data_IF_905496245057
#
_entry.id   IF_905496245057
#
_cell.length_a   1.000
_cell.length_b   1.000
_cell.length_c   1.000
_cell.angle_alpha   90.00
_cell.angle_beta   90.00
_cell.angle_gamma   90.00
#
_symmetry.space_group_name_H-M   'P 1'
#
loop_
_entity.id
_entity.type
_entity.pdbx_description
1 polymer ?
#
# COMPACT_ATOMS: atom_id res chain seq x y z
N UNK A 1 -11.48 16.86 -21.37
CA UNK A 1 -11.67 16.48 -19.82
C UNK A 1 -10.23 15.15 -19.54
N UNK A 2 -9.24 15.66 -19.11
CA UNK A 2 -8.42 14.06 -18.52
C UNK A 2 -8.77 13.92 -17.14
N UNK A 3 -9.54 13.37 -16.66
CA UNK A 3 -9.35 12.93 -15.40
C UNK A 3 -8.28 12.64 -14.82
N UNK A 4 -7.24 13.53 -13.84
CA UNK A 4 -6.23 13.27 -13.44
C UNK A 4 -6.02 11.70 -12.79
N UNK A 5 -5.39 11.34 -13.28
CA UNK A 5 -5.17 10.31 -12.31
C UNK A 5 -4.67 9.98 -10.94
N UNK A 6 -3.75 11.57 -10.32
CA UNK A 6 -3.72 11.49 -9.28
C UNK A 6 -4.67 11.69 -7.98
N UNK A 7 -6.03 11.44 -8.56
CA UNK A 7 -7.61 11.37 -7.62
C UNK A 7 -7.55 10.10 -7.18
N UNK A 8 -7.51 9.31 -7.44
CA UNK A 8 -7.89 7.37 -7.62
C UNK A 8 -7.03 6.94 -6.37
N UNK A 9 -5.50 7.11 -6.57
CA UNK A 9 -4.84 6.50 -5.60
C UNK A 9 -5.16 7.22 -3.83
N UNK A 10 -5.19 8.50 -4.08
CA UNK A 10 -5.34 8.63 -2.55
C UNK A 10 -6.49 8.91 -2.46
N UNK A 11 -7.93 8.28 -2.76
CA UNK A 11 -9.04 7.85 -2.40
C UNK A 11 -8.97 6.54 -1.95
N UNK A 12 -8.39 5.57 -2.96
CA UNK A 12 -8.27 4.31 -2.17
C UNK A 12 -7.08 3.93 -1.50
N UNK A 13 -6.07 4.87 -0.70
CA UNK A 13 -4.97 4.57 0.44
C UNK A 13 -6.53 5.15 1.30
N UNK A 14 -6.75 6.15 0.93
CA UNK A 14 -7.78 6.43 2.21
C UNK A 14 -8.97 5.48 2.95
N UNK A 15 -9.67 5.32 1.77
CA UNK A 15 -10.31 3.64 2.10
C UNK A 15 -9.36 2.78 3.15
N UNK A 16 -7.96 2.75 2.29
CA UNK A 16 -7.42 1.66 3.19
C UNK A 16 -7.14 2.10 4.57
N UNK A 17 -6.42 3.17 4.87
CA UNK A 17 -5.82 3.83 5.72
C UNK A 17 -7.00 3.83 7.17
N UNK A 18 -8.64 3.61 6.35
CA UNK A 18 -9.25 3.45 7.63
C UNK A 18 -9.39 2.38 8.16
N UNK A 19 -9.53 0.80 7.09
CA UNK A 19 -9.74 -0.28 7.38
C UNK A 19 -8.16 -0.98 8.24
N UNK A 20 -7.24 -0.54 7.67
CA UNK A 20 -5.98 -0.80 8.40
C UNK A 20 -5.27 0.18 9.30
N UNK A 21 -4.87 -1.04 10.34
CA UNK A 21 -3.87 0.10 11.15
C UNK A 21 -2.38 0.12 10.56
N UNK A 22 -1.68 1.42 10.55
CA UNK A 22 -0.53 1.15 10.32
C UNK A 22 0.63 1.34 11.73
N UNK A 23 1.69 0.99 11.80
CA UNK A 23 2.66 1.57 12.59
C UNK A 23 2.65 2.79 12.30
N UNK A 24 3.26 3.89 13.59
CA UNK A 24 3.74 4.97 13.33
C UNK A 24 4.91 5.32 12.12
N UNK A 25 5.89 4.05 11.98
CA UNK A 25 6.97 4.15 11.17
C UNK A 25 6.21 3.45 9.61
N UNK A 26 5.14 3.12 9.63
CA UNK A 26 5.25 2.82 8.41
C UNK A 26 4.02 3.92 7.70
N UNK A 27 3.41 4.64 8.88
CA UNK A 27 2.52 6.00 8.26
C UNK A 27 3.97 7.06 8.06
N UNK A 28 4.75 6.98 8.85
CA UNK A 28 5.89 7.79 8.42
C UNK A 28 5.96 7.86 6.63
N UNK A 29 6.43 6.68 6.51
CA UNK A 29 7.08 6.05 5.33
C UNK A 29 5.86 6.59 3.96
N UNK A 30 4.71 5.98 4.05
CA UNK A 30 3.50 6.78 3.64
C UNK A 30 3.59 7.72 3.13
N UNK A 31 4.23 9.02 4.30
CA UNK A 31 3.47 10.41 4.60
C UNK A 31 4.75 10.91 3.44
N UNK A 32 5.62 10.29 3.07
CA UNK A 32 7.17 10.34 2.21
C UNK A 32 6.75 10.37 0.52
N UNK A 33 6.04 9.77 0.35
CA UNK A 33 5.12 9.40 -0.83
C UNK A 33 4.25 10.52 -1.19
N UNK A 34 4.80 11.33 -2.66
CA UNK A 34 4.07 11.72 -3.45
C UNK A 34 2.82 11.32 -3.94
N UNK A 35 1.95 11.28 -3.75
CA UNK A 35 0.61 10.46 -4.34
C UNK A 35 0.36 10.72 -5.60
N UNK A 36 0.76 11.91 -6.05
CA UNK A 36 0.61 11.98 -7.77
C UNK A 36 1.74 11.26 -8.46
N UNK A 37 3.03 10.51 -7.69
CA UNK A 37 3.87 9.83 -8.43
C UNK A 37 3.30 8.35 -8.34
N UNK A 38 2.61 7.93 -7.74
CA UNK A 38 2.02 6.57 -7.46
C UNK A 38 1.71 5.91 -9.15
N UNK A 39 2.31 4.73 -9.66
CA UNK A 39 2.27 3.69 -10.48
C UNK A 39 0.83 3.16 -10.96
N UNK A 40 1.43 2.06 -9.12
CA UNK A 40 0.29 1.33 -8.82
C UNK A 40 0.61 0.68 -7.49
N UNK A 41 -1.29 0.32 -7.03
CA UNK A 41 -1.40 -0.08 -5.76
C UNK A 41 -1.83 -1.59 -5.82
N UNK A 42 -1.11 -1.96 -4.86
CA UNK A 42 -2.07 -3.31 -4.84
C UNK A 42 -2.12 -3.74 -3.37
N UNK A 43 -3.74 -3.87 -3.14
CA UNK A 43 -3.64 -4.43 -1.81
C UNK A 43 -4.70 -6.42 -1.30
N UNK A 44 -4.58 -6.66 -0.77
CA UNK A 44 -5.74 -7.91 -0.08
C UNK A 44 -6.12 -7.76 0.95
N UNK A 45 -7.74 -8.02 1.38
CA UNK A 45 -7.76 -7.84 2.61
C UNK A 45 -7.77 -9.60 3.08
N UNK A 46 -7.68 -10.37 2.14
CA UNK A 46 -7.45 -11.90 3.50
C UNK A 46 -6.39 -12.19 3.03
N UNK A 47 -5.35 -13.22 3.43
CA UNK A 47 -3.98 -13.90 2.76
C UNK A 47 -3.13 -12.34 2.84
N UNK A 48 -1.82 -13.24 1.62
CA UNK A 48 -1.18 -11.87 1.39
C UNK A 48 -0.65 -12.36 0.61
N UNK A 49 0.34 -11.90 0.13
CA UNK A 49 1.88 -11.61 -1.15
C UNK A 49 2.95 -11.85 0.12
N UNK A 50 3.81 -12.88 -0.53
CA UNK A 50 5.05 -13.02 0.01
C UNK A 50 6.04 -12.01 -0.20
N UNK A 51 6.47 -11.37 0.40
CA UNK A 51 7.88 -10.75 0.37
C UNK A 51 8.85 -10.99 -0.20
N UNK A 52 9.36 -12.40 -0.68
CA UNK A 52 10.66 -13.12 -1.36
C UNK A 52 10.03 -12.80 -2.81
N UNK A 53 8.69 -13.99 -3.15
CA UNK A 53 8.58 -13.56 -4.64
C UNK A 53 7.60 -13.00 -5.14
N UNK A 54 6.43 -12.38 -4.01
CA UNK A 54 5.65 -11.50 -4.60
C UNK A 54 4.06 -12.25 -4.99
N UNK A 55 4.09 -13.58 -4.82
CA UNK A 55 2.87 -14.83 -4.77
C UNK A 55 2.10 -14.75 -3.68
N UNK A 56 0.55 -14.29 -4.11
CA UNK A 56 -0.83 -14.43 -3.59
C UNK A 56 -0.42 -16.03 -2.32
N UNK A 57 -0.80 -15.88 -1.47
CA UNK A 57 -1.32 -16.98 -0.46
C UNK A 57 -2.50 -16.37 0.17
N UNK A 58 -3.21 -17.29 -0.10
CA UNK A 58 -4.66 -17.23 0.77
C UNK A 58 -4.40 -17.28 2.48
N UNK A 59 -3.65 -17.89 2.62
CA UNK A 59 -2.83 -17.90 4.06
C UNK A 59 -2.57 -16.82 5.02
N UNK A 60 -2.64 -16.47 5.97
CA UNK A 60 -2.04 -15.15 6.49
C UNK A 60 -0.61 -15.80 7.32
N UNK A 61 0.40 -15.23 6.93
CA UNK A 61 2.11 -15.52 7.37
C UNK A 61 2.34 -14.60 7.27
N UNK A 62 3.99 -14.74 8.41
CA UNK A 62 4.43 -13.79 9.07
C UNK A 62 5.21 -13.00 7.80
N UNK A 63 5.37 -13.53 6.84
CA UNK A 63 6.21 -13.28 5.75
C UNK A 63 5.40 -12.23 4.61
N UNK A 64 3.93 -12.40 4.84
CA UNK A 64 2.78 -12.02 4.01
C UNK A 64 3.10 -10.42 4.43
N UNK A 65 2.73 -9.71 2.90
CA UNK A 65 2.50 -8.20 2.88
C UNK A 65 0.77 -8.34 2.44
N UNK A 66 0.30 -7.07 2.87
CA UNK A 66 -1.27 -6.92 2.40
C UNK A 66 -1.34 -5.32 1.81
N UNK A 67 -0.63 -4.37 0.97
CA UNK A 67 -0.56 -3.37 0.52
C UNK A 67 1.16 -3.22 -0.20
N UNK A 68 1.11 -2.83 -1.28
CA UNK A 68 2.30 -2.62 -1.89
C UNK A 68 2.18 -0.94 -3.01
N UNK A 69 2.86 -0.53 -2.50
CA UNK A 69 2.92 1.02 -3.49
C UNK A 69 4.11 1.26 -3.92
N UNK A 70 3.67 0.93 -5.49
CA UNK A 70 4.65 1.10 -6.65
C UNK A 70 4.60 3.11 -6.64
N UNK A 71 5.86 3.67 -6.87
CA UNK A 71 5.78 5.30 -6.89
C UNK A 71 7.09 5.16 -7.46
N UNK A 72 6.85 6.48 -8.55
CA UNK A 72 8.41 7.37 -9.26
C UNK A 72 8.84 7.68 -7.99
N UNK A 73 10.45 7.86 -8.14
CA UNK A 73 11.19 8.74 -7.16
C UNK A 73 11.33 10.04 -7.69
N UNK A 74 11.14 11.10 -6.55
CA UNK A 74 10.80 12.55 -6.91
C UNK A 74 12.21 12.93 -7.93
N UNK A 75 11.81 13.73 -9.02
CA UNK A 75 13.07 14.02 -10.04
C UNK A 75 13.84 13.16 -10.78
N UNK A 76 13.07 11.17 -10.86
CA UNK A 76 13.43 10.64 -11.06
C UNK A 76 12.97 9.51 -12.31
N UNK A 77 13.18 8.87 -13.09
CA UNK A 77 12.21 7.94 -13.44
C UNK A 77 12.05 6.21 -13.06
N UNK A 78 13.66 6.46 -11.65
CA UNK A 78 13.61 5.36 -11.13
C UNK A 78 11.69 5.02 -10.08
N UNK A 79 11.53 3.73 -10.31
CA UNK A 79 10.55 3.35 -9.54
C UNK A 79 11.09 2.38 -8.39
N UNK A 80 10.22 2.86 -7.22
CA UNK A 80 10.72 2.41 -5.98
C UNK A 80 9.20 1.93 -4.96
N UNK A 81 9.60 0.82 -4.26
CA UNK A 81 7.75 0.06 -3.93
C UNK A 81 8.49 0.45 -2.29
N UNK A 82 6.77 0.60 -1.98
CA UNK A 82 6.80 0.84 -0.91
C UNK A 82 5.59 -0.63 -0.11
N UNK A 83 6.34 -1.68 0.90
CA UNK A 83 5.61 -2.71 1.22
C UNK A 83 5.81 -2.18 2.60
N UNK A 84 3.80 -2.38 2.85
CA UNK A 84 3.29 -1.78 4.01
C UNK A 84 2.30 -3.73 4.82
N UNK A 85 2.99 -3.70 6.09
CA UNK A 85 2.56 -4.69 6.60
C UNK A 85 1.16 -4.57 8.00
N UNK A 86 0.09 -3.86 7.08
CA UNK A 86 -1.29 -3.53 7.84
C UNK A 86 -1.91 -4.54 8.49
N UNK A 87 -1.99 -4.01 9.92
CA UNK A 87 -2.66 -5.35 10.65
C UNK A 87 -4.32 -4.89 10.30
N UNK A 88 -5.20 -5.63 9.65
CA UNK A 88 -6.10 -5.58 9.57
C UNK A 88 -7.17 -5.08 11.26
N UNK A 89 -7.32 -4.05 11.15
CA UNK A 89 -8.55 -4.06 12.40
C UNK A 89 -9.51 -4.57 12.31
N UNK A 90 -9.71 -5.75 12.88
CA UNK A 90 -10.17 -6.66 13.56
C UNK A 90 -11.12 -6.08 14.48
N UNK A 91 -12.47 -5.98 14.37
CA UNK A 91 -13.08 -5.31 15.39
C UNK A 91 -13.14 -5.48 16.61
N UNK A 92 -12.87 -4.41 17.28
CA UNK A 92 -13.10 -4.58 18.82
C UNK A 92 -14.27 -4.25 18.99
N UNK A 93 -14.96 -5.60 18.91
CA UNK A 93 -15.97 -5.82 19.39
C UNK A 93 -16.33 -5.20 20.95
#
# INVERSE_FOLDING_TARGET
>A
MKASANGHFSQSLNVLLKRYSLSEHELLKLRTIDESKIVSLAYTETGGFDITDGAFYAEERDVNYKLKIDYLIKGSDRKQTLILLPVVADELG
#
